data_IF_566070776895
#
_entry.id   IF_566070776895
#
_cell.length_a   1.000
_cell.length_b   1.000
_cell.length_c   1.000
_cell.angle_alpha   90.00
_cell.angle_beta   90.00
_cell.angle_gamma   90.00
#
_symmetry.space_group_name_H-M   'P 1'
#
loop_
_entity.id
_entity.type
_entity.pdbx_description
1 polymer ?
#
# COMPACT_ATOMS: atom_id res chain seq x y z
N UNK A 1 -7.47 6.33 -7.95
CA UNK A 1 -6.76 5.77 -7.00
C UNK A 1 -4.77 5.72 -7.03
N UNK A 2 -4.87 7.17 -7.13
CA UNK A 2 -2.74 7.06 -7.55
C UNK A 2 -2.27 6.53 -6.38
N UNK A 3 -2.36 6.08 -5.07
CA UNK A 3 -1.59 5.24 -4.24
C UNK A 3 -1.68 6.04 -2.70
N UNK A 4 -0.76 6.46 -2.09
CA UNK A 4 -1.10 6.92 -0.50
C UNK A 4 -0.79 8.25 -0.74
N UNK A 5 -0.70 8.98 0.46
CA UNK A 5 0.17 10.35 1.15
C UNK A 5 0.25 9.69 2.18
N UNK A 6 1.53 10.12 2.65
CA UNK A 6 2.04 9.69 4.32
C UNK A 6 2.22 11.27 4.69
N UNK A 7 1.53 11.33 6.00
CA UNK A 7 1.57 13.10 6.16
C UNK A 7 1.65 12.54 7.58
N UNK A 8 2.92 14.29 7.85
CA UNK A 8 3.17 14.09 9.37
C UNK A 8 2.66 15.67 9.36
N UNK A 9 1.75 15.94 10.60
CA UNK A 9 1.40 17.25 10.86
C UNK A 9 1.11 17.68 12.25
N UNK A 10 1.82 18.77 12.77
CA UNK A 10 1.46 19.11 14.37
C UNK A 10 1.44 20.37 14.27
N UNK A 11 0.24 20.90 15.06
CA UNK A 11 -0.58 21.78 15.33
C UNK A 11 0.16 22.84 15.38
N UNK A 12 0.05 23.67 14.52
CA UNK A 12 0.80 25.09 14.48
C UNK A 12 2.42 25.06 13.87
N UNK A 13 2.63 23.67 13.58
CA UNK A 13 3.88 23.66 12.37
C UNK A 13 3.43 23.45 10.76
N UNK A 14 4.45 23.17 10.49
CA UNK A 14 4.27 22.55 9.05
C UNK A 14 3.61 21.59 8.55
N UNK A 15 2.88 21.03 7.24
CA UNK A 15 2.45 20.21 7.16
C UNK A 15 3.62 19.56 6.31
N UNK A 16 3.97 18.24 6.53
CA UNK A 16 4.79 17.34 4.94
C UNK A 16 4.06 16.20 4.97
N UNK A 17 4.13 16.34 3.18
CA UNK A 17 3.46 15.12 2.47
C UNK A 17 4.21 14.54 1.66
N UNK A 18 4.57 12.97 2.10
CA UNK A 18 5.20 12.47 0.96
C UNK A 18 4.17 11.36 -0.13
N UNK A 19 4.38 11.21 -1.52
CA UNK A 19 3.52 10.30 -1.86
C UNK A 19 3.70 9.62 -2.33
N UNK A 20 3.23 8.18 -2.27
CA UNK A 20 3.42 7.16 -2.73
C UNK A 20 2.87 6.23 -3.44
N UNK A 21 3.86 5.71 -5.10
CA UNK A 21 2.47 5.62 -5.75
C UNK A 21 3.33 4.13 -6.28
N UNK A 22 2.43 3.26 -6.91
CA UNK A 22 2.96 2.30 -7.68
C UNK A 22 3.94 2.79 -9.00
N UNK A 23 5.02 2.63 -8.86
CA UNK A 23 5.60 3.35 -9.98
C UNK A 23 6.36 2.01 -11.28
N UNK A 24 6.11 0.71 -10.81
CA UNK A 24 6.35 -0.52 -11.51
C UNK A 24 5.33 -1.13 -10.79
N UNK A 25 5.11 -2.53 -11.85
CA UNK A 25 3.98 -3.32 -11.77
C UNK A 25 3.79 -4.36 -10.45
N UNK A 26 5.71 -4.55 -9.78
CA UNK A 26 5.90 -5.09 -8.52
C UNK A 26 6.32 -4.19 -7.68
N UNK A 27 6.75 -2.62 -7.80
CA UNK A 27 7.27 -1.76 -6.87
C UNK A 27 6.50 -0.01 -6.34
N UNK A 28 6.16 -0.04 -5.17
CA UNK A 28 6.01 1.31 -4.79
C UNK A 28 6.89 1.55 -4.36
N UNK A 29 7.01 3.37 -4.63
CA UNK A 29 7.91 4.34 -4.28
C UNK A 29 7.61 5.75 -4.14
N UNK A 30 8.30 6.60 -3.45
CA UNK A 30 7.89 8.24 -3.64
C UNK A 30 7.75 8.60 -4.59
N UNK A 31 6.95 9.02 -4.89
CA UNK A 31 6.81 10.07 -6.42
C UNK A 31 6.79 11.43 -5.83
N UNK A 32 6.43 12.03 -5.21
CA UNK A 32 6.51 13.33 -4.91
C UNK A 32 6.56 13.52 -3.38
N UNK A 33 7.45 15.03 -2.74
CA UNK A 33 7.73 14.92 -1.20
C UNK A 33 7.19 16.83 -1.19
N UNK A 34 6.54 17.39 -0.53
CA UNK A 34 6.23 18.28 -0.03
C UNK A 34 6.24 18.84 1.10
N UNK A 35 6.43 20.07 1.74
CA UNK A 35 6.76 20.95 3.03
C UNK A 35 5.71 21.88 3.02
N UNK A 36 4.86 22.30 3.40
CA UNK A 36 3.95 23.26 3.11
C UNK A 36 4.18 24.09 4.63
N UNK A 37 4.72 25.12 4.57
CA UNK A 37 4.75 26.31 5.59
C UNK A 37 3.46 26.28 6.40
N UNK A 38 3.36 26.66 7.95
CA UNK A 38 2.32 27.02 8.54
C UNK A 38 1.58 28.01 8.19
N UNK A 39 1.98 28.92 7.97
CA UNK A 39 1.71 30.65 7.05
C UNK A 39 1.02 30.33 6.07
N UNK A 40 1.42 29.55 5.05
CA UNK A 40 0.93 29.18 3.06
C UNK A 40 -0.08 29.98 3.55
N UNK A 41 -1.10 31.34 2.84
CA UNK A 41 -2.33 31.62 2.60
C UNK A 41 -2.88 30.17 1.44
N UNK A 42 -1.62 29.57 0.41
CA UNK A 42 -2.87 28.26 -0.39
C UNK A 42 -2.53 26.95 0.27
N UNK A 43 -2.05 26.63 1.96
CA UNK A 43 -1.90 25.30 2.43
C UNK A 43 -3.15 24.47 2.35
N UNK A 44 -4.11 24.51 2.90
CA UNK A 44 -5.39 24.00 2.16
C UNK A 44 -5.45 23.47 1.05
N UNK A 45 -5.15 24.40 -0.19
CA UNK A 45 -5.57 23.55 -1.53
C UNK A 45 -4.62 23.12 -2.15
N UNK A 46 -3.52 23.20 -1.40
CA UNK A 46 -2.11 22.38 -1.52
C UNK A 46 -2.35 21.18 -1.16
N UNK A 47 -2.59 20.98 0.53
CA UNK A 47 -2.67 19.72 0.77
C UNK A 47 -4.08 18.72 -0.09
N UNK A 48 -4.89 19.05 -0.01
CA UNK A 48 -6.15 18.62 -0.95
C UNK A 48 -5.62 18.82 -2.62
N UNK A 49 -4.32 19.06 -2.95
CA UNK A 49 -3.90 19.47 -4.00
C UNK A 49 -3.11 17.54 -4.47
N UNK A 50 -2.38 17.68 -3.41
CA UNK A 50 -1.44 16.08 -2.68
C UNK A 50 -1.96 15.19 -2.10
N UNK A 51 -3.52 15.36 -1.66
CA UNK A 51 -3.69 14.53 -1.24
C UNK A 51 -5.39 13.26 -1.72
N UNK A 52 -6.41 14.35 -2.48
CA UNK A 52 -7.22 13.44 -3.49
C UNK A 52 -6.02 12.94 -4.89
N UNK A 53 -7.78 11.93 -4.56
CA UNK A 53 -7.47 10.42 -5.03
C UNK A 53 -6.27 9.03 -4.68
N UNK A 54 -6.23 9.58 -3.40
CA UNK A 54 -5.18 8.97 -2.24
C UNK A 54 -5.67 8.76 -0.88
N UNK A 55 -4.82 7.20 -0.40
CA UNK A 55 -5.40 7.32 0.83
C UNK A 55 -4.00 7.65 1.79
N UNK A 56 -4.99 8.40 2.71
CA UNK A 56 -3.64 9.26 3.55
C UNK A 56 -3.58 8.49 5.05
N UNK A 57 -2.26 8.44 5.04
CA UNK A 57 -1.66 7.47 6.91
C UNK A 57 -1.28 8.52 6.99
N UNK A 58 -1.46 8.98 8.27
CA UNK A 58 -0.81 9.63 9.50
C UNK A 58 0.79 9.41 10.08
N UNK A 59 1.55 9.73 10.34
CA UNK A 59 2.31 9.56 11.12
C UNK A 59 2.03 9.55 13.16
N UNK A 60 2.50 8.75 13.79
CA UNK A 60 1.92 8.71 15.36
C UNK A 60 1.95 10.08 15.62
N UNK A 61 1.09 10.20 16.64
CA UNK A 61 0.87 11.86 16.74
C UNK A 61 0.45 12.98 16.41
N UNK A 62 0.05 12.31 14.61
CA UNK A 62 -0.07 13.41 14.02
C UNK A 62 -1.16 13.72 13.77
N UNK A 63 -1.92 15.37 13.50
CA UNK A 63 -3.28 15.98 13.92
C UNK A 63 -3.95 15.90 11.84
N UNK A 64 -5.00 15.32 11.81
CA UNK A 64 -5.63 15.50 10.60
C UNK A 64 -5.22 17.17 10.45
N UNK A 65 -4.92 17.66 8.98
CA UNK A 65 -5.52 18.80 8.16
C UNK A 65 -6.79 18.74 7.88
N UNK A 66 -7.85 19.35 9.10
CA UNK A 66 -9.27 19.73 8.69
C UNK A 66 -9.97 20.73 8.08
N UNK A 67 -10.39 20.60 7.54
CA UNK A 67 -10.37 20.32 5.87
C UNK A 67 -9.29 20.28 5.18
N UNK A 68 -8.70 19.65 4.26
CA UNK A 68 -9.30 18.95 3.20
C UNK A 68 -9.20 17.46 3.30
N UNK A 69 -8.83 17.07 4.26
CA UNK A 69 -8.54 15.04 4.87
C UNK A 69 -9.68 14.58 5.67
N UNK A 70 -9.93 14.08 5.12
CA UNK A 70 -11.55 13.00 5.57
C UNK A 70 -10.58 11.93 5.58
N UNK A 71 -11.47 11.46 6.96
CA UNK A 71 -10.94 9.83 6.93
C UNK A 71 -9.38 9.26 7.54
N UNK A 72 -8.26 10.32 7.65
CA UNK A 72 -7.24 9.67 7.36
C UNK A 72 -6.76 8.24 8.32
N UNK A 73 -5.72 7.24 7.96
CA UNK A 73 -5.42 6.37 9.07
C UNK A 73 -4.74 6.68 9.88
N UNK A 74 -4.75 5.73 10.81
CA UNK A 74 -3.33 5.74 11.37
C UNK A 74 -2.03 4.36 10.93
N UNK A 75 -1.06 4.72 11.60
CA UNK A 75 -0.10 3.83 11.00
C UNK A 75 -0.17 2.38 11.03
N UNK A 76 -1.44 1.72 12.30
CA UNK A 76 -1.77 0.48 12.62
C UNK A 76 -2.53 -0.17 11.50
N UNK A 77 -2.68 0.54 10.23
CA UNK A 77 -3.45 0.12 8.81
C UNK A 77 -2.15 -0.57 8.35
N UNK A 78 -0.52 -0.05 8.39
CA UNK A 78 0.48 -0.41 7.87
C UNK A 78 0.86 -2.19 8.31
N UNK A 79 0.16 -2.59 9.74
CA UNK A 79 0.34 -3.44 10.61
C UNK A 79 -0.51 -4.66 9.88
N UNK A 80 -1.80 -4.08 9.66
CA UNK A 80 -3.19 -4.83 9.25
C UNK A 80 -2.76 -5.31 7.28
N UNK A 81 -2.09 -3.84 6.84
CA UNK A 81 -1.79 -4.43 5.84
C UNK A 81 0.07 -5.39 5.52
N UNK A 82 0.55 -5.41 6.69
CA UNK A 82 1.49 -6.71 6.90
C UNK A 82 0.99 -8.27 7.05
N UNK A 83 0.54 -7.79 8.02
CA UNK A 83 -0.49 -9.09 8.17
C UNK A 83 -1.74 -9.51 7.03
N UNK A 84 -2.15 -9.11 6.39
CA UNK A 84 -3.52 -9.50 4.98
C UNK A 84 -2.35 -9.20 4.00
N UNK A 85 -0.41 -9.47 3.81
CA UNK A 85 0.15 -9.29 3.00
C UNK A 85 0.29 -11.26 3.30
N UNK A 86 1.09 -11.46 4.27
CA UNK A 86 1.24 -12.83 4.88
C UNK A 86 0.66 -13.64 4.35
N UNK A 87 -0.99 -13.53 5.19
CA UNK A 87 -2.11 -14.55 4.98
C UNK A 87 -1.84 -14.83 3.58
N UNK A 88 -2.08 -13.89 2.92
CA UNK A 88 -2.07 -13.91 0.81
C UNK A 88 -1.31 -14.82 0.60
N UNK A 89 0.26 -14.56 1.13
CA UNK A 89 1.35 -15.44 0.46
C UNK A 89 1.48 -16.58 1.21
N UNK A 90 0.81 -16.94 2.17
CA UNK A 90 0.37 -18.37 2.81
C UNK A 90 -0.34 -19.03 1.81
N UNK A 91 -1.86 -18.47 1.32
CA UNK A 91 -2.86 -18.72 0.50
C UNK A 91 -2.20 -19.59 -0.70
N UNK A 92 -1.23 -18.67 -1.16
CA UNK A 92 -0.46 -18.66 -2.68
C UNK A 92 0.30 -20.26 -2.18
N UNK A 93 1.29 -20.51 -1.43
CA UNK A 93 2.17 -21.15 -1.36
C UNK A 93 1.48 -22.57 -0.73
N UNK A 94 0.27 -22.44 -0.07
CA UNK A 94 -0.85 -23.47 0.07
C UNK A 94 -1.55 -24.06 -1.32
N UNK A 95 -1.99 -23.27 -2.23
CA UNK A 95 -2.31 -23.63 -3.42
C UNK A 95 -1.69 -24.44 -4.51
N UNK A 96 -0.32 -23.89 -4.35
CA UNK A 96 1.33 -24.55 -5.04
C UNK A 96 1.45 -25.98 -5.00
N UNK A 97 1.43 -25.93 -3.08
CA UNK A 97 1.48 -27.41 -2.49
C UNK A 97 0.75 -28.41 -2.87
N UNK A 98 -0.53 -27.86 -2.54
CA UNK A 98 -2.23 -28.79 -3.37
C UNK A 98 -2.10 -29.33 -4.93
N UNK A 99 -1.66 -28.02 -5.51
CA UNK A 99 -1.74 -28.26 -6.62
C UNK A 99 -0.56 -29.24 -7.32
N UNK A 100 0.65 -29.16 -6.48
CA UNK A 100 1.93 -30.36 -6.89
C UNK A 100 1.55 -32.00 -6.85
N UNK A 101 1.00 -32.04 -5.11
CA UNK A 101 0.46 -32.79 -4.51
C UNK A 101 -0.31 -33.93 -5.55
N UNK A 102 -1.34 -33.45 -6.37
CA UNK A 102 -2.43 -33.75 -7.49
C UNK A 102 -1.56 -34.69 -8.45
N UNK A 103 -0.35 -34.26 -8.62
CA UNK A 103 1.05 -34.16 -10.17
C UNK A 103 2.07 -35.24 -9.56
N UNK A 104 1.94 -36.38 -9.78
CA UNK A 104 3.24 -37.10 -9.73
C UNK A 104 4.55 -36.66 -10.38
N UNK A 105 5.74 -36.64 -9.78
CA UNK A 105 6.82 -36.13 -10.76
C UNK A 105 7.60 -35.03 -11.12
N UNK A 106 5.76 -33.52 -10.98
CA UNK A 106 6.57 -32.22 -11.57
C UNK A 106 6.76 -31.43 -10.42
N UNK A 107 7.98 -30.74 -10.51
CA UNK A 107 8.47 -29.98 -9.04
C UNK A 107 8.43 -28.52 -9.38
N UNK A 108 7.43 -27.76 -8.97
CA UNK A 108 6.77 -26.84 -8.87
C UNK A 108 8.10 -26.29 -8.00
N UNK A 109 8.35 -25.02 -8.42
CA UNK A 109 8.66 -23.72 -7.31
C UNK A 109 7.71 -23.17 -6.65
N UNK A 110 8.04 -23.11 -5.12
CA UNK A 110 7.47 -22.21 -4.62
C UNK A 110 8.48 -21.31 -4.41
N UNK A 111 7.57 -20.13 -4.27
CA UNK A 111 8.01 -18.74 -4.58
C UNK A 111 8.91 -17.84 -3.47
N UNK A 112 9.68 -17.60 -3.28
CA UNK A 112 10.52 -16.86 -2.62
C UNK A 112 10.11 -15.72 -2.02
N UNK A 113 9.18 -15.52 -0.88
CA UNK A 113 8.95 -14.10 -0.83
C UNK A 113 9.82 -13.09 -0.05
N UNK A 114 9.78 -11.78 -0.19
CA UNK A 114 10.43 -10.50 0.55
C UNK A 114 9.85 -10.90 2.08
N UNK A 115 11.09 -10.19 2.77
CA UNK A 115 10.79 -10.56 4.30
C UNK A 115 9.53 -9.33 4.69
N UNK A 116 8.74 -9.30 5.92
CA UNK A 116 7.33 -8.85 6.07
C UNK A 116 8.74 -7.23 6.14
N UNK A 117 8.25 -6.11 6.17
CA UNK A 117 8.85 -5.18 5.98
C UNK A 117 8.46 -4.65 7.86
N UNK A 118 9.33 -4.09 8.55
CA UNK A 118 9.02 -3.89 9.94
C UNK A 118 9.14 -2.56 10.34
N UNK A 119 7.95 -2.69 11.35
CA UNK A 119 8.21 -1.03 11.81
C UNK A 119 8.86 0.15 12.32
N UNK A 120 9.26 1.28 11.98
CA UNK A 120 10.40 1.85 12.48
C UNK A 120 10.09 1.67 14.10
N UNK A 121 11.20 2.11 14.91
CA UNK A 121 11.21 1.18 16.23
C UNK A 121 11.63 2.63 16.43
N UNK A 122 11.74 3.94 15.48
CA UNK A 122 12.12 5.37 16.51
C UNK A 122 11.21 6.33 15.31
N UNK A 123 10.80 7.65 15.97
CA UNK A 123 10.48 8.70 14.98
C UNK A 123 11.01 9.74 14.95
N UNK A 124 11.67 10.08 13.62
CA UNK A 124 12.16 11.52 13.65
C UNK A 124 11.85 13.04 14.16
N UNK A 125 12.32 13.65 14.81
CA UNK A 125 11.80 15.07 15.43
C UNK A 125 10.99 16.04 14.81
N UNK A 126 11.37 16.09 13.21
CA UNK A 126 10.84 17.04 12.57
C UNK A 126 9.63 16.61 11.72
N UNK A 127 9.13 17.40 11.15
CA UNK A 127 7.64 16.64 10.39
C UNK A 127 7.95 16.28 9.14
N UNK A 128 9.26 17.29 8.40
CA UNK A 128 9.56 15.98 7.02
C UNK A 128 10.24 14.77 7.38
N UNK A 129 11.10 14.78 8.45
CA UNK A 129 11.31 13.58 8.67
C UNK A 129 10.55 12.71 8.62
N UNK A 130 9.95 12.68 9.86
CA UNK A 130 8.87 11.92 9.76
C UNK A 130 7.68 11.74 8.76
N UNK A 131 7.58 12.16 7.74
CA UNK A 131 6.71 11.87 6.64
C UNK A 131 7.36 11.03 5.99
N UNK A 132 8.92 11.20 5.28
CA UNK A 132 9.67 10.34 4.92
C UNK A 132 9.88 9.25 5.62
N UNK A 133 9.47 9.02 6.77
CA UNK A 133 10.01 7.54 7.52
C UNK A 133 8.76 6.90 7.49
N UNK A 134 7.49 7.31 7.53
CA UNK A 134 6.29 6.60 6.83
C UNK A 134 6.50 6.31 5.50
N UNK A 135 6.78 7.20 4.50
CA UNK A 135 6.69 6.93 3.38
C UNK A 135 7.34 5.47 3.14
N UNK A 136 8.73 5.95 3.14
CA UNK A 136 9.68 4.43 2.99
C UNK A 136 8.85 3.11 3.91
N UNK A 137 8.84 3.22 5.01
CA UNK A 137 7.98 2.17 5.29
C UNK A 137 6.90 1.62 4.56
N UNK A 138 5.77 2.84 4.19
CA UNK A 138 4.37 2.53 3.61
C UNK A 138 4.98 1.66 2.18
N UNK A 139 6.50 1.89 1.26
CA UNK A 139 6.77 1.53 0.07
C UNK A 139 7.09 0.64 0.32
N UNK A 140 7.66 -0.07 1.24
CA UNK A 140 7.96 -1.31 1.66
C UNK A 140 7.14 -2.40 2.04
N UNK A 141 5.83 -2.07 2.70
CA UNK A 141 5.12 -2.40 2.73
C UNK A 141 4.22 -2.67 1.77
N UNK A 142 4.08 -1.67 0.57
CA UNK A 142 2.84 -2.24 -0.57
C UNK A 142 3.84 -2.70 -2.24
N UNK A 143 5.11 -2.79 -2.14
CA UNK A 143 5.71 -3.42 -2.65
C UNK A 143 5.43 -4.94 -2.16
N UNK A 144 5.75 -5.31 -1.20
CA UNK A 144 5.69 -6.39 -0.36
C UNK A 144 4.72 -7.28 -0.91
N UNK A 145 3.45 -6.47 -0.96
CA UNK A 145 2.08 -7.11 -1.68
C UNK A 145 1.74 -7.26 -2.94
N UNK A 146 2.41 -5.99 -3.47
CA UNK A 146 2.74 -6.58 -5.16
C UNK A 146 3.71 -7.42 -5.56
N UNK A 147 4.77 -7.92 -4.95
CA UNK A 147 5.80 -8.72 -5.00
C UNK A 147 4.52 -10.40 -4.90
N UNK A 148 4.27 -10.49 -3.53
CA UNK A 148 3.22 -11.25 -3.06
C UNK A 148 2.13 -11.58 -4.60
N UNK A 149 1.52 -10.68 -4.66
CA UNK A 149 0.15 -10.87 -5.87
C UNK A 149 0.68 -11.10 -6.85
N UNK A 150 1.61 -10.88 -7.57
CA UNK A 150 2.58 -11.00 -8.82
C UNK A 150 2.58 -12.51 -8.93
N UNK A 151 2.87 -13.28 -7.72
CA UNK A 151 3.73 -14.50 -7.91
C UNK A 151 1.75 -15.38 -7.96
N UNK A 152 1.44 -14.88 -7.58
CA UNK A 152 -0.17 -15.52 -7.71
C UNK A 152 -1.21 -15.48 -9.13
N UNK A 153 -0.50 -13.74 -9.58
CA UNK A 153 -1.09 -13.80 -11.18
C UNK A 153 -0.16 -14.13 -12.38
N UNK A 154 1.14 -14.82 -12.08
CA UNK A 154 1.94 -15.54 -12.92
C UNK A 154 1.46 -17.22 -13.02
N UNK A 155 0.72 -17.40 -11.96
CA UNK A 155 0.33 -18.92 -11.53
C UNK A 155 -1.38 -18.87 -11.83
N UNK A 156 -1.84 -17.96 -12.47
CA UNK A 156 -3.39 -18.13 -12.09
C UNK A 156 -3.71 -18.61 -13.95
N UNK A 157 -2.64 -18.10 -14.90
CA UNK A 157 -2.96 -18.61 -16.47
C UNK A 157 -1.63 -19.55 -16.72
N UNK A 158 -1.88 -20.85 -17.55
CA UNK A 158 -1.05 -21.47 -18.40
C UNK A 158 -0.22 -21.23 -19.27
N UNK A 159 0.77 -20.98 -19.07
CA UNK A 159 1.96 -19.86 -20.16
C UNK A 159 1.99 -20.66 -21.39
N UNK A 160 1.59 -22.07 -21.79
CA UNK A 160 1.68 -22.47 -22.80
C UNK A 160 0.29 -22.78 -23.65
N UNK A 161 -0.53 -22.86 -23.03
CA UNK A 161 -2.23 -22.95 -23.49
C UNK A 161 -3.03 -21.79 -23.32
N UNK A 162 -2.79 -20.73 -22.45
CA UNK A 162 -3.73 -19.85 -22.05
C UNK A 162 -4.87 -20.06 -20.98
N UNK A 163 -5.02 -21.17 -20.28
CA UNK A 163 -5.95 -21.69 -19.96
C UNK A 163 -5.76 -21.43 -18.43
N UNK A 164 -6.75 -21.43 -17.75
CA UNK A 164 -6.74 -20.83 -16.30
C UNK A 164 -8.60 -21.71 -16.31
N UNK A 165 -8.56 -22.27 -14.41
CA UNK A 165 -7.30 -21.72 -13.57
C UNK A 165 -6.58 -22.57 -14.14
N UNK A 166 -4.63 -22.76 -13.86
CA UNK A 166 -4.07 -23.29 -13.76
C UNK A 166 -3.36 -23.59 -12.38
N UNK A 167 -2.71 -23.00 -11.60
CA UNK A 167 -2.49 -23.84 -10.02
C UNK A 167 -3.32 -23.11 -8.74
N UNK A 168 -3.51 -21.57 -9.27
CA UNK A 168 -4.35 -21.27 -8.39
C UNK A 168 -5.75 -21.73 -8.43
N UNK A 169 -6.42 -22.22 -7.59
CA UNK A 169 -7.52 -22.33 -7.78
C UNK A 169 -8.70 -20.84 -8.02
N UNK A 170 -9.91 -21.13 -7.75
CA UNK A 170 -11.09 -20.23 -8.22
C UNK A 170 -10.96 -19.32 -7.28
N UNK A 171 -11.51 -19.60 -5.71
CA UNK A 171 -10.61 -17.91 -5.24
C UNK A 171 -10.01 -17.04 -5.31
N UNK A 172 -8.17 -17.74 -5.77
CA UNK A 172 -7.12 -16.75 -6.26
C UNK A 172 -7.06 -16.52 -7.42
N UNK A 173 -8.12 -16.79 -8.38
CA UNK A 173 -7.83 -17.13 -9.39
C UNK A 173 -8.44 -15.80 -10.69
N UNK A 174 -7.79 -14.61 -9.86
CA UNK A 174 -8.27 -13.12 -10.51
C UNK A 174 -7.01 -12.73 -11.90
N UNK A 175 -7.65 -12.53 -12.87
CA UNK A 175 -6.69 -12.33 -13.91
C UNK A 175 -5.99 -11.07 -13.94
N UNK A 176 -6.17 -10.07 -13.06
CA UNK A 176 -5.73 -8.65 -13.03
C UNK A 176 -5.02 -8.41 -11.58
N UNK A 177 -3.73 -8.07 -11.67
CA UNK A 177 -3.30 -7.65 -10.27
C UNK A 177 -4.24 -6.98 -9.08
N UNK A 178 -4.06 -7.45 -7.76
CA UNK A 178 -4.74 -6.46 -7.01
C UNK A 178 -3.51 -5.79 -6.72
N UNK A 179 -4.45 -4.61 -6.64
CA UNK A 179 -3.41 -3.27 -5.77
C UNK A 179 -3.14 -3.36 -4.67
N UNK A 180 -3.90 -3.81 -3.96
CA UNK A 180 -4.72 -3.90 -2.43
C UNK A 180 -5.40 -4.77 -1.77
N UNK A 181 -4.61 -5.34 -0.55
CA UNK A 181 -5.19 -6.55 -0.10
C UNK A 181 -6.49 -6.01 0.41
N UNK A 182 -7.48 -7.19 -0.26
CA UNK A 182 -9.03 -7.10 -0.64
C UNK A 182 -9.79 -7.08 0.90
N UNK A 183 -9.24 -7.75 1.84
CA UNK A 183 -9.49 -7.75 3.31
C UNK A 183 -9.72 -6.70 4.16
N UNK A 184 -8.27 -5.38 3.32
CA UNK A 184 -8.68 -3.83 3.75
C UNK A 184 -9.76 -3.10 2.86
N UNK A 185 -10.25 -3.16 2.00
CA UNK A 185 -11.24 -2.53 1.55
C UNK A 185 -12.07 -1.29 1.81
N UNK A 186 -12.47 -2.36 2.97
CA UNK A 186 -13.54 -1.11 3.93
C UNK A 186 -12.87 -0.52 4.81
N UNK A 187 -11.47 -0.67 4.85
CA UNK A 187 -11.09 -0.02 6.07
C UNK A 187 -9.90 1.68 5.28
N UNK A 188 -9.89 1.85 3.75
CA UNK A 188 -9.44 2.46 3.20
C UNK A 188 -10.10 3.34 2.77
N UNK A 189 -9.62 4.35 3.18
CA UNK A 189 -10.55 5.84 2.80
C UNK A 189 -9.35 6.46 1.62
N UNK A 190 -10.19 6.72 -0.04
CA UNK A 190 -9.85 7.37 -0.81
C UNK A 190 -10.03 8.92 -0.67
N UNK A 191 -9.13 10.25 -0.67
CA UNK A 191 -9.66 11.12 -0.67
C UNK A 191 -10.43 11.66 -1.55
N UNK A 192 -11.52 12.21 -1.67
CA UNK A 192 -12.06 12.80 -2.65
C UNK A 192 -12.07 14.26 -3.78
N UNK A 193 -12.09 14.00 -5.46
CA UNK A 193 -11.54 14.78 -6.15
C UNK A 193 -11.42 15.92 -5.92
N UNK A 194 -12.61 16.32 -5.76
CA UNK A 194 -13.02 17.82 -5.46
C UNK A 194 -12.80 18.33 -4.01
N UNK A 195 -12.28 19.59 -3.73
CA UNK A 195 -12.21 19.94 -2.31
C UNK A 195 -13.70 19.99 -1.53
N UNK A 196 -13.73 20.02 -0.25
CA UNK A 196 -14.66 20.03 0.58
C UNK A 196 -15.28 21.42 0.11
N UNK A 197 -16.76 21.15 0.92
CA UNK A 197 -16.95 23.07 0.24
C UNK A 197 -16.60 24.08 1.43
N UNK A 198 -16.59 25.32 1.18
CA UNK A 198 -16.09 25.80 2.04
C UNK A 198 -16.95 26.40 2.77
#
# INVERSE_FOLDING_TARGET
MLGFAALDHRPGGPVAVWLVSRTEPAEASSTNAVVIDADDPERLRKVHGLTRDRIVVLTPDSTTVEPPVEKAAGVDLLDRFVEATRAHQEAIVTAIRAHAATRKGQKLVEPTFPAPPEPPTHWPGTSELRALQLARWLARVWTNWLVGDGERLRRTTQPRTGLSPWIMPEELNQHQLLELPPALLDDLHVQPLTPPPA
#
